data_IF_468184400342
#
_entry.id   IF_468184400342
#
_cell.length_a   1.000
_cell.length_b   1.000
_cell.length_c   1.000
_cell.angle_alpha   90.00
_cell.angle_beta   90.00
_cell.angle_gamma   90.00
#
_symmetry.space_group_name_H-M   'P 1'
#
loop_
_entity.id
_entity.type
_entity.pdbx_description
1 polymer ?
#
# COMPACT_ATOMS: atom_id res chain seq x y z
N UNK A 1 -0.31 -5.71 0.73
CA UNK A 1 -1.04 -3.84 1.56
C UNK A 1 -2.08 -3.46 0.49
N UNK A 2 -3.60 -2.94 1.41
CA UNK A 2 -4.28 -2.51 0.43
C UNK A 2 -4.98 -1.42 1.40
N UNK A 3 -6.09 -0.77 0.23
CA UNK A 3 -6.52 0.09 1.38
C UNK A 3 -8.77 -0.07 0.94
N UNK A 4 -9.35 0.82 1.58
CA UNK A 4 -10.60 0.79 1.36
C UNK A 4 -11.35 2.31 1.83
N UNK A 5 -11.55 2.35 0.62
CA UNK A 5 -12.28 3.93 0.09
C UNK A 5 -13.74 3.79 1.06
N UNK A 6 -14.65 4.60 1.91
CA UNK A 6 -15.98 4.84 1.73
C UNK A 6 -16.08 6.62 1.56
N UNK A 7 -16.55 6.44 0.19
CA UNK A 7 -16.99 7.64 -0.37
C UNK A 7 -18.20 8.67 0.40
N UNK A 8 -19.31 7.75 0.87
CA UNK A 8 -20.06 8.29 1.66
C UNK A 8 -19.73 9.15 2.85
N UNK A 9 -18.47 9.03 3.79
CA UNK A 9 -17.80 9.24 4.72
C UNK A 9 -16.38 10.18 4.27
N UNK A 10 -16.03 10.27 3.08
CA UNK A 10 -14.86 10.95 2.72
C UNK A 10 -13.22 10.36 3.90
N UNK A 11 -13.48 8.86 3.69
CA UNK A 11 -12.59 8.06 4.76
C UNK A 11 -11.97 6.86 4.25
N UNK A 12 -10.85 7.23 3.94
CA UNK A 12 -9.97 5.62 3.88
C UNK A 12 -9.49 5.32 4.55
N UNK A 13 -9.34 3.55 4.78
CA UNK A 13 -9.19 2.55 5.87
C UNK A 13 -8.07 2.06 4.79
N UNK A 14 -7.18 2.28 5.57
CA UNK A 14 -5.09 1.25 5.14
C UNK A 14 -4.99 0.66 5.55
N UNK A 15 -4.15 -1.10 5.49
CA UNK A 15 -3.73 -1.62 5.92
C UNK A 15 -2.90 -2.38 5.02
N UNK A 16 -1.80 -3.30 6.02
CA UNK A 16 -0.55 -3.24 6.00
C UNK A 16 -0.26 -4.65 6.97
N UNK A 17 0.46 -5.84 6.10
CA UNK A 17 1.09 -6.95 7.07
C UNK A 17 1.78 -7.55 6.29
N UNK A 18 3.43 -7.78 7.32
CA UNK A 18 4.19 -8.08 6.80
C UNK A 18 5.35 -9.32 7.59
N UNK A 19 5.32 -10.31 6.35
CA UNK A 19 5.40 -11.81 7.06
C UNK A 19 6.85 -12.12 6.85
N UNK A 20 7.59 -12.93 7.33
CA UNK A 20 8.08 -13.67 6.94
C UNK A 20 8.18 -15.23 5.87
N UNK A 21 9.28 -15.84 5.25
CA UNK A 21 9.09 -16.93 4.00
C UNK A 21 7.96 -17.81 4.70
N UNK A 22 7.82 -18.02 5.94
CA UNK A 22 7.14 -19.20 6.47
C UNK A 22 5.57 -18.71 6.77
N UNK A 23 5.64 -17.02 6.58
CA UNK A 23 3.87 -17.01 6.63
C UNK A 23 4.11 -16.11 8.12
N UNK A 24 4.33 -16.45 9.28
CA UNK A 24 4.89 -15.51 10.12
C UNK A 24 4.57 -14.06 9.96
N UNK A 25 3.53 -13.38 10.55
CA UNK A 25 3.43 -11.95 10.91
C UNK A 25 4.42 -11.10 11.70
N UNK A 26 5.22 -10.74 11.07
CA UNK A 26 6.43 -10.29 12.08
C UNK A 26 5.66 -8.21 12.79
N UNK A 27 4.91 -8.16 11.56
CA UNK A 27 4.30 -6.40 11.90
C UNK A 27 3.01 -6.40 11.09
N UNK A 28 2.42 -5.68 11.87
CA UNK A 28 1.22 -5.24 10.97
C UNK A 28 0.58 -3.91 11.99
N UNK A 29 -0.07 -2.63 10.55
CA UNK A 29 -1.00 -1.35 11.05
C UNK A 29 -1.80 -1.23 10.05
N UNK A 30 -2.72 -0.60 10.76
CA UNK A 30 -4.14 0.18 9.97
C UNK A 30 -3.23 1.64 10.29
N UNK A 31 -4.21 2.69 9.15
CA UNK A 31 -4.25 3.45 9.57
C UNK A 31 -5.71 4.30 8.58
N UNK A 32 -5.92 5.20 9.37
CA UNK A 32 -7.11 5.79 8.26
C UNK A 32 -7.24 7.54 8.62
N UNK A 33 -7.82 7.61 7.51
CA UNK A 33 -7.21 9.30 6.73
C UNK A 33 -8.40 9.74 6.48
N UNK A 34 -9.02 11.12 6.13
CA UNK A 34 -9.92 11.79 5.86
C UNK A 34 -9.35 12.38 4.81
N UNK A 35 -10.39 12.05 4.01
CA UNK A 35 -10.55 12.60 1.99
C UNK A 35 -11.12 11.78 1.26
N UNK A 36 -11.70 12.33 -0.01
CA UNK A 36 -12.02 11.53 -1.08
C UNK A 36 -10.80 11.50 -2.45
N UNK A 37 -10.32 9.83 -2.03
CA UNK A 37 -9.63 9.49 -2.90
C UNK A 37 -10.19 8.57 -3.98
N UNK A 38 -9.78 8.47 -5.00
CA UNK A 38 -9.96 7.25 -5.91
C UNK A 38 -9.53 5.89 -5.02
N UNK A 39 -10.17 4.74 -5.37
CA UNK A 39 -9.49 3.34 -5.12
C UNK A 39 -7.80 3.21 -5.47
N UNK A 40 -7.61 3.88 -6.56
CA UNK A 40 -6.29 4.03 -7.58
C UNK A 40 -4.78 4.34 -6.20
N UNK A 41 -5.68 5.59 -5.92
CA UNK A 41 -4.86 6.41 -5.25
C UNK A 41 -4.62 5.88 -3.85
N UNK A 42 -5.69 5.37 -3.13
CA UNK A 42 -5.88 4.51 -1.93
C UNK A 42 -4.99 4.14 -1.61
N UNK A 43 -4.95 2.61 -3.16
CA UNK A 43 -4.31 1.87 -2.76
C UNK A 43 -2.57 1.97 -3.11
N UNK A 44 -2.22 3.29 -3.98
CA UNK A 44 -0.67 3.30 -4.27
C UNK A 44 -0.35 3.96 -2.64
N UNK A 45 -1.72 4.70 -1.91
CA UNK A 45 -1.05 5.59 -0.70
C UNK A 45 -0.51 4.21 -0.16
N UNK A 46 -1.42 2.99 0.52
CA UNK A 46 -1.59 1.80 1.16
C UNK A 46 0.10 1.11 0.66
N UNK A 47 0.03 1.52 -0.19
CA UNK A 47 2.10 0.45 -0.80
C UNK A 47 2.55 1.18 -0.11
N UNK A 48 3.24 2.87 -0.49
CA UNK A 48 3.49 3.83 -0.11
C UNK A 48 3.61 3.47 1.35
N UNK A 49 2.62 3.79 2.41
CA UNK A 49 2.98 4.07 3.68
C UNK A 49 2.68 2.79 4.13
N UNK A 50 3.01 1.11 3.68
CA UNK A 50 2.99 -0.01 4.06
C UNK A 50 4.87 -0.58 4.29
N UNK A 51 5.25 0.13 3.00
CA UNK A 51 6.85 0.42 2.94
C UNK A 51 7.39 1.11 4.31
N UNK A 52 6.96 2.23 4.07
CA UNK A 52 7.57 3.35 4.91
C UNK A 52 7.23 2.66 6.59
N UNK A 53 6.27 1.53 6.98
CA UNK A 53 6.00 1.19 7.79
C UNK A 53 6.98 -0.06 8.28
N UNK A 54 7.23 -0.86 6.86
CA UNK A 54 8.34 -1.81 7.09
C UNK A 54 10.04 -0.67 7.52
N UNK A 55 10.19 0.23 7.06
CA UNK A 55 11.43 0.49 7.05
C UNK A 55 11.34 0.74 8.44
N UNK A 56 10.48 1.52 8.85
CA UNK A 56 10.48 2.29 10.56
C UNK A 56 10.48 0.79 11.16
N UNK A 57 9.57 -0.07 11.04
CA UNK A 57 10.04 -1.14 11.55
C UNK A 57 11.12 -2.18 11.89
N UNK A 58 12.41 -1.65 10.63
CA UNK A 58 13.85 -2.54 11.02
C UNK A 58 13.68 -3.52 9.88
N UNK A 59 12.42 -3.54 8.93
CA UNK A 59 12.37 -4.21 8.24
C UNK A 59 12.43 -4.25 6.91
N UNK A 60 13.11 -5.35 5.93
CA UNK A 60 13.26 -5.18 4.44
C UNK A 60 13.08 -5.95 3.57
N UNK A 61 11.42 -5.75 3.72
CA UNK A 61 10.45 -6.66 2.75
C UNK A 61 10.71 -7.14 1.32
N UNK A 62 11.05 -8.64 0.72
CA UNK A 62 11.86 -8.85 -0.27
C UNK A 62 10.38 -8.97 -1.89
N UNK A 63 9.17 -8.82 -1.07
CA UNK A 63 8.13 -8.46 -2.22
C UNK A 63 6.76 -8.07 -1.36
N UNK A 64 5.97 -7.32 -2.40
CA UNK A 64 4.82 -6.76 -2.13
C UNK A 64 4.02 -6.89 -2.74
N UNK A 65 2.65 -7.72 -2.31
CA UNK A 65 1.58 -8.20 -2.63
C UNK A 65 0.76 -6.92 -2.74
N UNK A 66 -0.06 -6.91 -3.57
CA UNK A 66 -1.03 -6.59 -3.88
C UNK A 66 -2.13 -6.80 -4.85
N UNK A 67 -3.40 -6.60 -4.81
CA UNK A 67 -4.49 -6.92 -5.98
C UNK A 67 -4.58 -6.14 -6.69
N UNK A 68 -4.12 -4.75 -6.76
CA UNK A 68 -3.85 -3.68 -7.70
C UNK A 68 -3.59 -3.69 -8.43
N UNK A 69 -3.79 -4.56 -9.67
CA UNK A 69 -3.04 -5.26 -10.69
C UNK A 69 -2.53 -3.53 -11.70
N UNK A 70 -3.52 -2.76 -11.69
CA UNK A 70 -2.84 -1.42 -12.68
C UNK A 70 -2.02 -0.80 -11.87
N UNK A 71 -2.09 -0.56 -10.47
CA UNK A 71 -1.00 0.22 -9.78
C UNK A 71 0.44 -0.85 -9.78
N UNK A 72 0.11 -2.07 -9.64
CA UNK A 72 1.73 -2.90 -9.37
C UNK A 72 2.10 -2.47 -11.48
N UNK A 73 1.18 -2.66 -12.23
CA UNK A 73 1.91 -2.20 -13.58
C UNK A 73 2.61 -1.03 -13.92
N UNK A 74 1.98 0.19 -12.60
CA UNK A 74 2.64 1.90 -13.29
C UNK A 74 3.99 1.85 -12.39
N UNK A 75 3.67 0.84 -11.17
CA UNK A 75 4.96 1.16 -10.74
C UNK A 75 6.21 0.32 -11.15
N UNK A 76 5.84 -0.76 -12.01
CA UNK A 76 6.67 -1.65 -12.89
C UNK A 76 7.09 -1.46 -14.10
N UNK A 77 6.07 -0.40 -14.52
CA UNK A 77 6.56 0.83 -15.75
C UNK A 77 8.20 1.42 -15.57
N UNK A 78 8.57 1.61 -16.66
CA UNK A 78 9.65 2.68 -16.17
C UNK A 78 8.89 3.85 -16.88
N UNK A 79 9.70 5.05 -16.13
CA UNK A 79 9.38 6.80 -16.09
C UNK A 79 9.02 7.12 -17.75
N UNK A 80 7.58 7.22 -18.31
CA UNK A 80 7.65 8.08 -19.41
C UNK A 80 8.34 9.29 -19.40
N UNK A 81 9.82 9.07 -19.94
CA UNK A 81 10.65 10.70 -20.78
C UNK A 81 9.80 11.15 -21.62
N UNK A 82 8.74 11.84 -21.32
CA UNK A 82 8.62 12.60 -22.88
C UNK A 82 9.14 13.99 -22.21
N UNK A 83 10.28 14.13 -23.05
CA UNK A 83 10.64 15.27 -23.27
C UNK A 83 9.79 16.22 -24.54
#
# INVERSE_FOLDING_TARGET
MNASVRTNEDVVGMGAVIRDHNGVVLAACFSRFFGNFSAKDAELIAIREGLRFAIDAGLSPSCVESDALKIVSAILSPPTTSC
#
